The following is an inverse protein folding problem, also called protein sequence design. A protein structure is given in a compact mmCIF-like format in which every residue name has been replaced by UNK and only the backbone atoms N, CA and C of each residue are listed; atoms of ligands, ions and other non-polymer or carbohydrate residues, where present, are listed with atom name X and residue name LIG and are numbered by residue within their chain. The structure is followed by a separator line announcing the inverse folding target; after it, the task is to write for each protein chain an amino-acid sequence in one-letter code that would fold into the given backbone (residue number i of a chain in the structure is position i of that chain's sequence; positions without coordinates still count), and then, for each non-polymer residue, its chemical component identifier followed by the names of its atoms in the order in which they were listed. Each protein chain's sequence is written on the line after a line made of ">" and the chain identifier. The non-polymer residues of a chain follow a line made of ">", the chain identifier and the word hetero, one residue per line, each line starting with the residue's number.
data_IF_975535397009
#
_entry.id   IF_975535397009
#
_cell.length_a   1.000
_cell.length_b   1.000
_cell.length_c   1.000
_cell.angle_alpha   90.00
_cell.angle_beta   90.00
_cell.angle_gamma   90.00
#
_symmetry.space_group_name_H-M   'P 1'
#
loop_
_entity.id
_entity.type
_entity.pdbx_description
1 polymer ?
#
# COMPACT_ATOMS: atom_id res chain seq x y z
N UNK A 1 17.47 -5.44 6.80
CA UNK A 1 17.29 -4.94 8.14
C UNK A 1 15.82 -4.63 8.16
N UNK A 2 15.75 -4.86 9.80
CA UNK A 2 14.08 -4.62 10.47
C UNK A 2 13.84 -3.47 9.58
N UNK A 3 12.85 -2.36 10.20
CA UNK A 3 12.18 -1.58 9.70
C UNK A 3 13.04 -0.29 10.82
N UNK A 4 13.84 0.80 10.57
CA UNK A 4 14.51 1.48 11.19
C UNK A 4 13.12 2.83 11.96
N UNK A 5 12.93 2.28 13.31
CA UNK A 5 11.85 3.86 13.14
C UNK A 5 12.79 5.33 13.74
N UNK A 6 13.46 5.04 14.23
CA UNK A 6 14.62 5.96 14.48
C UNK A 6 15.36 7.00 13.50
N UNK A 7 14.88 6.32 11.99
CA UNK A 7 14.89 7.37 10.81
C UNK A 7 14.36 8.16 11.32
N UNK A 8 15.03 9.63 10.41
CA UNK A 8 13.77 10.93 10.07
C UNK A 8 13.43 10.77 8.97
N UNK A 9 13.35 9.87 7.98
CA UNK A 9 12.17 9.61 7.15
C UNK A 9 11.45 8.29 7.62
N UNK A 10 11.17 7.65 8.48
CA UNK A 10 10.10 6.71 9.02
C UNK A 10 8.87 7.71 8.99
N UNK A 11 7.59 6.95 8.50
CA UNK A 11 6.54 8.10 8.87
C UNK A 11 5.93 6.17 9.37
N UNK A 12 4.65 6.62 10.57
CA UNK A 12 3.79 5.63 10.87
C UNK A 12 2.32 6.41 10.65
N UNK A 13 1.43 5.95 10.12
CA UNK A 13 0.06 6.55 10.01
C UNK A 13 -0.95 5.17 10.64
N UNK A 14 -2.06 5.66 11.11
CA UNK A 14 -3.06 5.05 11.43
C UNK A 14 -3.89 5.29 10.93
N UNK A 15 -5.10 4.26 10.19
CA UNK A 15 -6.32 5.22 9.59
C UNK A 15 -7.28 4.48 10.26
N UNK A 16 -8.44 5.29 9.97
CA UNK A 16 -9.90 5.04 10.89
C UNK A 16 -10.61 3.18 10.92
N UNK A 17 -9.64 2.53 9.64
CA UNK A 17 -10.30 1.28 10.11
C UNK A 17 -9.02 0.57 11.21
N UNK A 18 -8.39 1.39 11.93
CA UNK A 18 -7.34 0.99 13.27
C UNK A 18 -6.14 0.60 12.43
N UNK A 19 -5.88 0.22 10.85
CA UNK A 19 -4.61 -0.31 10.35
C UNK A 19 -3.42 0.71 11.01
N UNK A 20 -2.66 0.47 11.29
CA UNK A 20 -1.06 1.53 10.73
C UNK A 20 -0.17 1.08 9.82
N UNK A 21 -0.53 1.79 8.94
CA UNK A 21 0.37 2.05 7.92
C UNK A 21 2.02 2.54 8.34
N UNK A 22 3.12 1.75 7.77
CA UNK A 22 4.95 2.32 8.24
C UNK A 22 5.31 2.07 6.81
N UNK A 23 6.31 3.20 6.38
CA UNK A 23 6.89 3.48 5.30
C UNK A 23 7.80 4.55 5.38
N UNK A 24 8.87 4.51 4.65
CA UNK A 24 9.77 5.65 4.27
C UNK A 24 9.52 6.27 3.32
N UNK A 25 9.42 7.45 3.67
CA UNK A 25 9.17 8.95 2.82
C UNK A 25 9.58 9.22 2.19
N UNK A 26 10.99 8.51 1.41
CA UNK A 26 11.49 8.50 0.06
C UNK A 26 11.04 7.36 -0.90
N UNK A 27 10.57 6.18 -0.42
CA UNK A 27 10.43 4.87 -1.23
C UNK A 27 11.25 4.18 -1.43
N UNK A 28 12.14 4.55 -0.38
CA UNK A 28 13.28 3.58 -0.33
C UNK A 28 13.26 2.19 0.27
N UNK A 29 12.53 1.64 1.13
CA UNK A 29 11.97 0.16 1.76
C UNK A 29 11.03 -0.58 1.04
N UNK A 30 12.16 -1.16 0.24
CA UNK A 30 11.66 -2.46 -1.02
C UNK A 30 10.29 -3.20 0.14
N UNK A 31 10.07 -3.58 1.22
CA UNK A 31 9.67 -4.36 1.90
C UNK A 31 8.81 -3.61 2.72
N UNK A 32 9.08 -2.05 2.66
CA UNK A 32 8.04 -1.48 3.27
C UNK A 32 6.58 -2.37 4.21
N UNK A 33 5.96 -2.83 5.23
CA UNK A 33 6.21 -1.70 6.16
C UNK A 33 7.75 -2.27 7.24
N UNK A 34 8.28 -3.55 6.88
CA UNK A 34 9.18 -4.71 7.61
C UNK A 34 10.01 -4.15 7.66
N UNK A 35 10.70 -4.16 5.80
CA UNK A 35 12.37 -3.73 6.35
C UNK A 35 12.43 -2.13 5.72
N UNK A 36 13.90 -2.30 5.97
CA UNK A 36 14.55 -1.01 5.36
C UNK A 36 15.71 -1.98 4.62
N UNK A 37 16.46 -1.32 3.21
CA UNK A 37 17.72 -1.94 2.88
C UNK A 37 19.00 -2.04 3.78
N UNK A 38 19.21 -3.01 3.77
CA UNK A 38 20.70 -3.17 4.78
C UNK A 38 21.86 -1.99 5.04
N UNK A 39 22.35 -1.28 4.02
CA UNK A 39 23.14 -0.60 3.86
C UNK A 39 22.74 0.81 3.13
N UNK A 40 21.08 1.44 3.40
CA UNK A 40 20.47 2.66 3.47
C UNK A 40 21.21 3.88 3.34
N UNK A 41 21.24 4.44 2.07
CA UNK A 41 22.57 5.55 1.86
C UNK A 41 21.52 6.82 2.61
N UNK A 42 20.63 6.62 2.58
CA UNK A 42 19.71 7.94 3.28
C UNK A 42 19.46 7.81 4.66
N UNK A 43 19.93 6.77 5.58
CA UNK A 43 19.60 6.40 6.70
C UNK A 43 20.50 7.84 7.50
N UNK A 44 19.38 8.90 8.18
CA UNK A 44 19.86 9.35 9.00
C UNK A 44 19.04 9.31 10.24
N UNK A 45 19.51 9.53 11.72
CA UNK A 45 19.11 9.00 12.83
C UNK A 45 18.60 10.47 13.12
N UNK A 46 16.61 9.94 13.55
CA UNK A 46 16.36 11.62 13.72
C UNK A 46 16.73 11.58 15.44
N UNK A 47 16.88 12.63 15.69
CA UNK A 47 17.51 13.29 17.16
C UNK A 47 16.50 13.93 17.89
N UNK A 48 15.40 14.01 17.43
CA UNK A 48 14.10 14.35 18.00
C UNK A 48 14.15 14.39 19.66
N UNK A 49 14.57 13.61 20.02
CA UNK A 49 14.55 12.74 21.75
C UNK A 49 15.42 13.79 22.44
N UNK A 50 16.52 15.22 22.14
CA UNK A 50 17.14 15.86 22.99
C UNK A 50 15.79 17.35 23.49
N UNK A 51 15.10 16.76 24.62
CA UNK A 51 14.12 17.75 25.21
C UNK A 51 13.06 17.24 25.55
N UNK A 52 12.45 16.53 24.48
CA UNK A 52 11.19 15.84 25.07
C UNK A 52 10.87 14.89 26.05
N UNK A 53 9.77 14.78 27.13
CA UNK A 53 9.95 13.78 27.78
C UNK A 53 8.84 13.13 26.84
N UNK A 54 8.93 11.50 26.79
CA UNK A 54 7.85 10.59 26.03
C UNK A 54 7.15 10.78 27.50
N UNK A 55 5.61 10.79 27.18
CA UNK A 55 4.57 10.73 28.14
C UNK A 55 3.59 9.18 28.23
N UNK A 56 3.07 9.00 29.19
CA UNK A 56 2.84 7.33 29.37
C UNK A 56 1.94 6.77 27.92
N UNK A 57 1.40 7.83 27.06
CA UNK A 57 1.18 7.22 26.14
C UNK A 57 1.92 6.77 25.01
N UNK A 58 2.17 5.53 25.50
CA UNK A 58 3.04 4.59 24.77
C UNK A 58 2.17 4.04 23.62
N UNK A 59 2.43 4.20 22.05
CA UNK A 59 1.64 3.52 21.36
C UNK A 59 1.68 2.01 21.38
N UNK A 60 0.91 0.95 21.40
CA UNK A 60 1.60 -0.03 21.49
C UNK A 60 2.55 -0.59 20.49
N UNK A 61 3.10 -1.99 21.13
CA UNK A 61 4.35 -2.11 20.32
C UNK A 61 3.97 -2.83 18.85
N UNK A 62 4.92 -2.65 17.67
CA UNK A 62 4.46 -3.01 16.26
C UNK A 62 4.71 -4.27 16.62
N UNK A 63 3.41 -5.22 15.77
CA UNK A 63 3.18 -6.70 15.33
C UNK A 63 4.50 -7.14 14.84
N UNK A 64 5.27 -8.06 15.07
CA UNK A 64 6.16 -8.46 14.46
C UNK A 64 5.65 -8.86 12.90
N UNK A 65 7.41 -9.06 12.39
CA UNK A 65 7.29 -9.66 10.98
C UNK A 65 6.33 -10.81 10.96
N UNK A 66 5.31 -11.23 10.01
CA UNK A 66 4.89 -12.70 9.93
C UNK A 66 5.89 -13.71 9.64
N UNK A 67 5.95 -14.74 10.42
CA UNK A 67 7.23 -15.57 9.99
C UNK A 67 6.49 -16.38 8.84
N UNK A 68 6.12 -16.08 7.91
CA UNK A 68 6.00 -17.32 6.60
C UNK A 68 7.27 -17.04 5.35
N UNK A 69 7.59 -17.93 5.12
CA UNK A 69 8.42 -18.22 3.68
C UNK A 69 8.36 -17.61 2.72
N UNK A 70 9.69 -16.32 2.46
CA UNK A 70 8.90 -15.81 1.00
C UNK A 70 8.75 -16.66 -0.30
N UNK A 71 8.88 -17.96 0.04
CA UNK A 71 8.06 -18.70 -1.34
C UNK A 71 6.43 -19.08 -1.39
N UNK A 72 6.44 -19.33 0.02
CA UNK A 72 4.65 -19.21 0.27
C UNK A 72 3.99 -18.14 0.02
N UNK A 73 4.77 -16.78 0.13
CA UNK A 73 4.17 -15.51 0.10
C UNK A 73 3.99 -15.47 -1.06
N UNK A 74 4.92 -15.71 -1.93
CA UNK A 74 5.18 -15.61 -3.52
C UNK A 74 3.84 -16.40 -4.45
N UNK A 75 3.70 -17.88 -3.56
CA UNK A 75 2.78 -18.69 -3.76
C UNK A 75 1.10 -18.45 -3.71
N UNK A 76 0.97 -17.56 -2.81
CA UNK A 76 0.14 -16.92 -2.38
C UNK A 76 -0.57 -15.51 -3.28
N UNK A 77 0.86 -14.98 -4.08
CA UNK A 77 0.68 -13.85 -4.76
C UNK A 77 0.25 -14.18 -5.71
N UNK A 78 0.73 -15.31 -6.55
CA UNK A 78 0.49 -15.66 -7.99
C UNK A 78 -0.84 -16.30 -7.57
N UNK A 79 -1.38 -16.45 -6.91
CA UNK A 79 -3.09 -17.72 -6.72
C UNK A 79 -3.90 -16.17 -6.70
N UNK A 80 -3.18 -15.23 -6.35
CA UNK A 80 -4.25 -13.73 -6.04
C UNK A 80 -4.06 -13.24 -7.79
N UNK A 81 -2.72 -13.53 -8.14
CA UNK A 81 -2.54 -12.78 -9.91
C UNK A 81 -3.75 -13.77 -10.71
N UNK A 82 -3.91 -14.65 -10.56
CA UNK A 82 -4.39 -15.83 -11.06
C UNK A 82 -6.00 -15.58 -11.49
N UNK A 83 -6.40 -14.95 -10.25
CA UNK A 83 -8.09 -14.58 -9.88
C UNK A 83 -8.05 -13.42 -10.48
N UNK A 84 -7.20 -12.12 -10.66
CA UNK A 84 -7.56 -11.14 -11.04
C UNK A 84 -7.01 -10.85 -12.44
N UNK A 85 -6.27 -11.65 -13.12
CA UNK A 85 -6.07 -11.90 -14.22
C UNK A 85 -7.08 -12.75 -15.14
N UNK A 86 -8.21 -13.92 -14.28
CA UNK A 86 -9.34 -14.18 -14.96
C UNK A 86 -10.42 -13.51 -15.20
N UNK A 87 -10.68 -12.53 -14.10
CA UNK A 87 -11.67 -11.45 -14.09
C UNK A 87 -11.42 -9.85 -15.29
N UNK A 88 -10.07 -9.66 -14.71
CA UNK A 88 -9.26 -8.64 -15.27
C UNK A 88 -10.28 -8.22 -16.62
N UNK A 89 -9.81 -8.90 -17.67
CA UNK A 89 -10.27 -8.46 -18.88
C UNK A 89 -11.98 -7.98 -19.19
N UNK A 90 -12.62 -8.56 -18.33
CA UNK A 90 -14.36 -8.41 -18.66
C UNK A 90 -14.73 -7.18 -18.29
N UNK A 91 -13.73 -6.87 -16.78
CA UNK A 91 -14.29 -5.90 -15.86
C UNK A 91 -13.82 -4.39 -16.66
N UNK A 92 -12.43 -4.46 -17.46
CA UNK A 92 -11.67 -3.69 -18.13
C UNK A 92 -12.88 -3.35 -19.74
N UNK A 93 -13.06 -4.25 -20.43
CA UNK A 93 -14.56 -4.19 -21.65
C UNK A 93 -15.70 -3.30 -20.64
N UNK A 94 -16.40 -3.64 -20.04
CA UNK A 94 -17.14 -3.13 -19.10
C UNK A 94 -16.99 -1.87 -18.85
N UNK A 95 -15.71 -1.52 -18.08
CA UNK A 95 -15.20 0.08 -17.76
C UNK A 95 -14.98 1.17 -19.37
N UNK A 96 -14.83 0.32 -20.05
CA UNK A 96 -14.17 1.02 -21.22
C UNK A 96 -15.53 1.47 -22.18
N UNK A 97 -16.64 0.21 -22.33
CA UNK A 97 -18.15 0.61 -22.45
C UNK A 97 -18.97 1.45 -21.47
N UNK A 98 -18.40 2.19 -20.20
CA UNK A 98 -19.51 2.61 -19.61
C UNK A 98 -18.49 4.40 -20.18
N UNK A 99 -17.08 4.26 -20.58
CA UNK A 99 -16.35 5.88 -20.46
C UNK A 99 -16.87 5.96 -21.79
N UNK A 100 -17.11 5.25 -22.98
CA UNK A 100 -17.63 5.76 -24.45
C UNK A 100 -18.77 6.10 -24.11
N UNK A 101 -19.78 5.64 -23.48
CA UNK A 101 -20.95 5.68 -23.46
C UNK A 101 -21.24 7.07 -22.81
N UNK A 102 -20.12 7.88 -21.47
CA UNK A 102 -20.22 8.96 -21.16
C UNK A 102 -19.61 9.84 -22.07
N UNK A 103 -18.72 9.28 -22.89
CA UNK A 103 -18.89 10.50 -23.58
C UNK A 103 -19.68 11.18 -25.02
N UNK A 104 -20.59 10.04 -25.20
CA UNK A 104 -21.60 10.47 -26.42
C UNK A 104 -22.65 11.85 -25.72
N UNK A 105 -23.01 12.25 -26.81
CA UNK A 105 -23.94 13.19 -26.61
C UNK A 105 -24.96 12.73 -25.92
N UNK A 106 -25.86 13.43 -25.19
CA UNK A 106 -26.87 13.42 -24.34
C UNK A 106 -28.11 12.33 -24.60
N UNK A 107 -28.23 12.78 -26.16
CA UNK A 107 -29.34 12.52 -26.89
C UNK A 107 -29.22 10.72 -27.64
N UNK A 108 -27.74 10.55 -27.67
CA UNK A 108 -27.81 9.27 -27.83
C UNK A 108 -27.37 8.63 -26.60
N UNK A 109 -27.38 8.74 -25.72
CA UNK A 109 -27.46 8.12 -24.34
C UNK A 109 -28.89 7.63 -24.23
N UNK A 110 -30.35 8.32 -24.61
CA UNK A 110 -31.30 7.81 -24.04
C UNK A 110 -32.08 7.58 -25.37
N UNK A 111 -31.34 7.89 -26.16
CA UNK A 111 -32.46 6.61 -27.75
C UNK A 111 -32.20 4.84 -27.40
N UNK A 112 -33.53 4.74 -27.21
CA UNK A 112 -32.71 2.99 -27.31
C UNK A 112 -32.15 2.50 -28.96
N UNK A 113 -31.23 1.36 -28.17
CA UNK A 113 -30.81 0.96 -29.76
C UNK A 113 -31.92 0.28 -30.46
N UNK A 114 -32.03 0.93 -31.80
CA UNK A 114 -32.72 0.00 -32.73
C UNK A 114 -32.36 -1.61 -32.93
N UNK A 115 -32.95 -2.07 -32.68
CA UNK A 115 -32.54 -4.20 -33.42
C UNK A 115 -32.31 -3.94 -34.32
#
# INVERSE_FOLDING_TARGET
>A
MPMREDCKHFQSRTYDSGETARFCVLDLAPEAPWRCPDDCPAYEKRLADVGWTHGSLVSPAIEDEPDVPAAEVAELLDDAEDVVNAVGPEIADEVERKQERATLPWWRRVMPRRR
#
